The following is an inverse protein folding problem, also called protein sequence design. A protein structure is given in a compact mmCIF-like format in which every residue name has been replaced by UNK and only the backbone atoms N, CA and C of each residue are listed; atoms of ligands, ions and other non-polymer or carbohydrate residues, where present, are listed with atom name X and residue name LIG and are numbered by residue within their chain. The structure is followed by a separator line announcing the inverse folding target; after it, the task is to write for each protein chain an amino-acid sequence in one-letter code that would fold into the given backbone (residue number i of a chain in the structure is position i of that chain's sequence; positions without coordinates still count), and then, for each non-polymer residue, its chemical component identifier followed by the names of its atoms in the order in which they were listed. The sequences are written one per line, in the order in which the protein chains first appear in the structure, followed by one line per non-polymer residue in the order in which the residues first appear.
data_IF_983362628683
#
_entry.id   IF_983362628683
#
_cell.length_a   1.000
_cell.length_b   1.000
_cell.length_c   1.000
_cell.angle_alpha   90.00
_cell.angle_beta   90.00
_cell.angle_gamma   90.00
#
_symmetry.space_group_name_H-M   'P 1'
#
loop_
_entity.id
_entity.type
_entity.pdbx_description
1 polymer ?
#
# COMPACT_ATOMS: atom_id res chain seq x y z
N UNK A 1 7.59 26.05 -16.93
CA UNK A 1 8.23 24.84 -15.53
C UNK A 1 6.73 23.84 -14.88
N UNK A 2 7.85 22.61 -14.83
CA UNK A 2 6.87 21.52 -14.62
C UNK A 2 6.03 21.95 -13.16
N UNK A 3 4.93 21.49 -13.16
CA UNK A 3 3.89 21.13 -11.94
C UNK A 3 5.27 20.04 -11.17
N UNK A 4 5.73 20.60 -9.73
CA UNK A 4 6.24 19.14 -9.49
C UNK A 4 5.46 17.74 -8.60
N UNK A 5 3.52 18.17 -8.65
CA UNK A 5 3.02 17.43 -8.94
C UNK A 5 3.09 16.43 -9.94
N UNK A 6 3.27 17.10 -10.94
CA UNK A 6 2.92 16.05 -12.35
C UNK A 6 4.45 15.46 -12.14
N UNK A 7 5.09 16.22 -12.04
CA UNK A 7 6.64 15.35 -12.14
C UNK A 7 6.29 14.05 -10.94
N UNK A 8 6.34 14.06 -10.17
CA UNK A 8 6.31 13.21 -8.64
C UNK A 8 5.09 11.95 -9.33
N UNK A 9 3.88 12.17 -10.23
CA UNK A 9 3.42 11.73 -10.49
C UNK A 9 4.01 10.36 -11.82
N UNK A 10 4.71 11.40 -12.88
CA UNK A 10 5.14 10.58 -13.61
C UNK A 10 6.33 9.60 -13.32
N UNK A 11 7.29 10.07 -12.13
CA UNK A 11 8.06 9.04 -11.44
C UNK A 11 7.34 8.18 -10.75
N UNK A 12 6.53 8.05 -10.09
CA UNK A 12 5.48 6.88 -9.44
C UNK A 12 5.11 6.16 -9.96
N UNK A 13 4.65 6.69 -11.67
CA UNK A 13 3.89 5.97 -12.83
C UNK A 13 5.26 5.21 -13.77
N UNK A 14 6.31 5.73 -13.93
CA UNK A 14 7.84 4.81 -14.02
C UNK A 14 7.93 3.65 -13.15
N UNK A 15 8.40 4.20 -11.92
CA UNK A 15 9.06 3.21 -11.12
C UNK A 15 7.81 1.67 -11.55
N UNK A 16 6.09 2.36 -10.84
CA UNK A 16 5.23 1.05 -11.18
C UNK A 16 5.09 0.65 -12.54
N UNK A 17 5.61 0.64 -13.46
CA UNK A 17 5.57 0.47 -14.92
C UNK A 17 6.68 -0.73 -15.22
N UNK A 18 8.01 0.01 -14.62
CA UNK A 18 9.08 -1.00 -14.35
C UNK A 18 9.23 -2.06 -13.75
N UNK A 19 8.53 -1.84 -12.28
CA UNK A 19 8.31 -2.83 -11.15
C UNK A 19 7.68 -4.20 -12.25
N UNK A 20 6.21 -3.58 -12.55
CA UNK A 20 5.66 -4.92 -12.87
C UNK A 20 6.21 -5.46 -14.68
N UNK A 21 6.74 -4.49 -15.26
CA UNK A 21 7.49 -4.96 -16.53
C UNK A 21 8.27 -6.30 -15.99
N UNK A 22 8.95 -6.56 -15.67
CA UNK A 22 10.16 -6.72 -14.58
C UNK A 22 9.64 -8.15 -13.40
N UNK A 23 8.71 -8.04 -13.19
CA UNK A 23 8.41 -8.58 -12.54
C UNK A 23 8.91 -8.35 -10.84
N UNK A 24 9.57 -7.37 -10.73
CA UNK A 24 10.95 -7.22 -9.52
C UNK A 24 10.06 -7.27 -8.26
N UNK A 25 8.61 -7.03 -8.29
CA UNK A 25 8.06 -7.03 -7.02
C UNK A 25 7.59 -8.75 -6.24
N UNK A 26 7.67 -8.86 -7.58
CA UNK A 26 7.34 -10.38 -7.06
C UNK A 26 5.67 -11.07 -6.23
N UNK A 27 5.04 -10.47 -7.27
CA UNK A 27 3.96 -10.32 -7.06
C UNK A 27 3.29 -11.79 -7.17
N UNK A 28 2.34 -12.32 -6.25
CA UNK A 28 2.24 -13.85 -6.39
C UNK A 28 0.78 -13.97 -7.54
N UNK A 29 0.83 -15.03 -7.70
CA UNK A 29 -0.70 -15.14 -8.30
C UNK A 29 -1.77 -15.33 -7.17
N UNK A 30 -1.87 -14.18 -7.06
CA UNK A 30 -3.20 -13.71 -6.19
C UNK A 30 -4.14 -12.60 -6.37
N UNK A 31 -5.37 -12.43 -5.61
CA UNK A 31 -6.00 -11.75 -6.57
C UNK A 31 -5.68 -10.35 -6.39
N UNK A 32 -5.48 -9.06 -6.95
CA UNK A 32 -5.10 -7.49 -7.16
C UNK A 32 -5.27 -6.98 -6.11
N UNK A 33 -6.87 -6.83 -5.34
CA UNK A 33 -6.99 -6.61 -3.85
C UNK A 33 -6.89 -8.05 -2.98
N UNK A 34 -6.22 -7.52 -1.89
CA UNK A 34 -6.20 -9.14 -1.27
C UNK A 34 -4.66 -8.27 0.07
N UNK A 35 -4.53 -9.08 0.71
CA UNK A 35 -3.72 -8.65 1.74
C UNK A 35 -2.20 -9.45 1.12
N UNK A 36 -2.37 -10.47 0.59
CA UNK A 36 -1.30 -10.59 -0.36
C UNK A 36 -0.29 -9.71 -1.48
N UNK A 37 -1.73 -9.32 -1.87
CA UNK A 37 -1.00 -8.21 -2.88
C UNK A 37 -0.26 -7.24 -2.59
N UNK A 38 -1.18 -6.41 -1.33
CA UNK A 38 -0.45 -5.22 -0.70
C UNK A 38 1.18 -5.36 -0.22
N UNK A 39 0.56 -6.81 0.65
CA UNK A 39 2.19 -7.01 1.35
C UNK A 39 3.21 -7.41 -0.05
N UNK A 40 3.13 -7.60 -0.78
CA UNK A 40 4.10 -8.26 -2.03
C UNK A 40 4.31 -6.79 -2.50
N UNK A 41 3.61 -6.03 -2.31
CA UNK A 41 3.44 -4.25 -3.36
C UNK A 41 4.59 -3.70 -2.28
N UNK A 42 4.52 -3.56 -1.12
CA UNK A 42 5.02 -3.22 0.23
C UNK A 42 6.77 -3.88 0.28
N UNK A 43 6.89 -4.77 0.58
CA UNK A 43 8.17 -5.86 0.61
C UNK A 43 8.69 -5.27 -1.05
N UNK A 44 7.80 -5.79 -2.06
CA UNK A 44 8.78 -5.27 -3.43
C UNK A 44 9.60 -3.73 -3.25
N UNK A 45 8.29 -3.05 -3.35
CA UNK A 45 9.25 -1.19 -3.37
C UNK A 45 10.19 -1.08 -2.36
N UNK A 46 9.94 -1.52 -1.14
CA UNK A 46 10.60 -1.32 -0.17
C UNK A 46 12.40 -1.84 -0.90
N UNK A 47 12.64 -3.30 -1.36
CA UNK A 47 13.88 -3.36 -1.84
C UNK A 47 13.96 -3.07 -3.46
N UNK A 48 13.27 -2.15 -3.93
CA UNK A 48 13.69 -1.97 -4.91
C UNK A 48 14.02 -0.70 -5.18
N UNK A 49 13.29 0.54 -4.09
CA UNK A 49 13.67 1.79 -4.11
C UNK A 49 15.33 1.67 -2.84
N UNK A 50 14.81 0.37 -2.12
CA UNK A 50 16.23 0.23 -0.91
C UNK A 50 16.08 1.22 0.05
N UNK A 51 14.78 1.61 0.68
CA UNK A 51 14.41 2.20 1.60
C UNK A 51 13.94 1.48 2.78
N UNK A 52 13.97 2.34 3.92
CA UNK A 52 13.58 1.73 5.56
C UNK A 52 12.30 1.45 5.62
N UNK A 53 11.11 2.41 4.66
CA UNK A 53 9.64 2.11 5.38
C UNK A 53 9.33 1.98 3.95
N UNK A 54 8.19 1.60 3.92
CA UNK A 54 7.30 1.26 2.30
C UNK A 54 5.86 0.94 2.56
N UNK A 55 5.12 1.50 2.00
CA UNK A 55 3.48 1.52 2.54
C UNK A 55 3.00 1.18 0.76
N UNK A 56 2.17 -0.08 0.79
CA UNK A 56 1.12 -0.09 -0.15
C UNK A 56 0.15 -0.02 0.42
N UNK A 57 -0.88 -0.03 -0.87
CA UNK A 57 -2.68 -0.46 -1.09
C UNK A 57 -3.23 -0.75 -2.24
N UNK A 58 -4.07 -1.15 -1.57
CA UNK A 58 -5.02 -1.86 -3.17
C UNK A 58 -6.07 -2.14 -2.73
N UNK A 59 -6.91 -1.60 -3.23
CA UNK A 59 -8.86 -1.32 -3.48
C UNK A 59 -9.47 -1.32 -4.49
N UNK A 60 -10.51 -1.16 -4.32
CA UNK A 60 -11.66 -0.80 -5.11
C UNK A 60 -12.39 0.03 -4.90
N UNK A 61 -12.16 0.85 -5.71
CA UNK A 61 -12.53 2.53 -6.00
C UNK A 61 -14.35 2.41 -6.04
N UNK A 62 -15.19 1.66 -6.84
CA UNK A 62 -16.01 1.19 -7.12
C UNK A 62 -16.23 1.90 -8.37
N UNK A 63 -17.62 2.34 -8.90
CA UNK A 63 -18.72 1.53 -8.02
C UNK A 63 -19.43 0.28 -7.98
N UNK A 64 -18.59 -0.93 -8.75
CA UNK A 64 -18.69 -1.81 -8.89
C UNK A 64 -17.60 -2.99 -7.58
N UNK A 65 -17.99 -3.67 -7.36
CA UNK A 65 -17.10 -4.97 -6.63
C UNK A 65 -16.12 -5.41 -7.58
N UNK A 66 -15.18 -6.01 -7.12
CA UNK A 66 -13.70 -6.48 -7.72
C UNK A 66 -13.45 -7.78 -7.00
N UNK A 67 -12.90 -8.60 -7.78
CA UNK A 67 -12.39 -9.85 -7.33
C UNK A 67 -12.59 -10.13 -5.83
N UNK A 68 -14.20 -9.99 -5.90
CA UNK A 68 -15.15 -10.61 -4.94
C UNK A 68 -14.99 -9.53 -3.56
N UNK A 69 -14.12 -8.15 -4.19
CA UNK A 69 -14.09 -7.39 -2.93
C UNK A 69 -15.45 -6.19 -3.11
N UNK A 70 -16.21 -6.15 -2.12
CA UNK A 70 -16.94 -4.60 -2.53
C UNK A 70 -16.43 -3.45 -2.77
N UNK A 71 -17.07 -2.42 -3.40
CA UNK A 71 -16.43 -1.19 -3.51
C UNK A 71 -16.10 -0.34 -1.99
N UNK A 72 -15.14 0.40 -2.02
CA UNK A 72 -14.85 0.78 -1.08
C UNK A 72 -13.57 -0.13 -0.14
N UNK A 73 -13.85 -1.68 -0.36
CA UNK A 73 -12.78 -2.63 0.35
C UNK A 73 -11.01 -1.67 -0.49
N UNK A 74 -10.29 -1.84 0.89
CA UNK A 74 -9.21 -1.26 0.60
C UNK A 74 -8.27 -2.18 1.69
N UNK A 75 -7.03 -2.67 1.22
CA UNK A 75 -5.98 -3.02 2.13
C UNK A 75 -4.85 -2.70 1.36
N UNK A 76 -4.18 -2.72 2.82
CA UNK A 76 -2.85 -1.51 3.33
C UNK A 76 -1.84 -2.72 3.48
N UNK A 77 -0.67 -2.18 3.59
CA UNK A 77 0.88 -2.90 4.01
C UNK A 77 1.90 -2.26 4.57
N UNK A 78 2.26 -2.33 5.23
CA UNK A 78 3.66 -1.62 5.24
C UNK A 78 4.65 -2.53 5.00
N UNK A 79 6.25 -2.09 5.10
CA UNK A 79 7.47 -3.21 5.34
C UNK A 79 8.30 -2.06 5.47
N UNK A 80 9.19 -2.75 6.48
CA UNK A 80 10.55 -2.19 7.07
C UNK A 80 11.19 -3.47 7.45
N UNK A 81 12.14 -3.13 8.12
CA UNK A 81 13.32 -4.09 8.63
C UNK A 81 12.67 -5.09 9.46
N UNK A 82 11.34 -4.86 10.13
CA UNK A 82 11.03 -5.52 11.26
C UNK A 82 10.04 -6.45 10.47
N UNK A 83 9.83 -6.22 9.33
CA UNK A 83 8.18 -7.70 8.87
C UNK A 83 7.16 -6.50 7.79
N UNK A 84 6.54 -7.18 7.70
CA UNK A 84 5.79 -6.45 6.67
C UNK A 84 4.18 -6.83 7.46
N UNK A 85 3.50 -5.86 7.88
CA UNK A 85 1.90 -5.72 8.57
C UNK A 85 0.93 -5.27 7.59
N UNK A 86 -0.43 -5.85 7.64
CA UNK A 86 -1.71 -5.46 6.51
C UNK A 86 -2.45 -5.63 7.33
N UNK A 87 -3.31 -4.26 6.96
CA UNK A 87 -4.80 -4.63 7.47
C UNK A 87 -5.68 -4.07 6.22
N UNK A 88 -6.76 -4.06 6.88
CA UNK A 88 -8.16 -3.70 6.06
C UNK A 88 -9.33 -2.68 6.28
N UNK A 89 -9.59 -1.87 5.51
CA UNK A 89 -10.97 -1.03 5.98
C UNK A 89 -11.69 -1.49 4.97
N UNK A 90 -12.94 -0.98 4.97
CA UNK A 90 -14.36 -0.61 3.92
C UNK A 90 -14.44 0.29 4.39
N UNK A 91 -14.72 1.45 3.26
CA UNK A 91 -15.24 3.07 2.80
C UNK A 91 -15.99 2.55 2.80
N UNK A 92 -17.46 3.18 3.49
CA UNK A 92 -18.89 3.35 2.76
C UNK A 92 -18.99 5.01 2.38
N UNK A 93 -18.24 4.96 0.89
CA UNK A 93 -18.22 6.48 0.64
C UNK A 93 -17.75 6.54 -1.06
N UNK A 94 -17.93 7.31 -1.67
CA UNK A 94 -18.39 7.35 -3.41
C UNK A 94 -16.50 7.37 -3.45
N UNK A 95 -16.35 6.90 -4.86
CA UNK A 95 -15.21 6.61 -4.82
C UNK A 95 -13.92 8.03 -4.40
N UNK A 96 -14.61 8.99 -4.40
CA UNK A 96 -13.19 10.55 -4.54
C UNK A 96 -12.91 10.30 -2.90
N UNK A 97 -14.28 10.15 -2.08
CA UNK A 97 -13.73 9.90 -0.21
C UNK A 97 -13.36 8.99 -0.32
N UNK A 98 -13.51 7.60 -1.43
CA UNK A 98 -12.53 6.58 -0.74
C UNK A 98 -11.21 6.75 -1.28
N UNK A 99 -10.54 7.49 -2.26
CA UNK A 99 -9.50 7.45 -2.14
C UNK A 99 -8.38 8.42 -1.19
N UNK A 100 -9.66 9.76 -0.67
CA UNK A 100 -8.83 10.72 0.14
C UNK A 100 -8.80 10.07 1.62
N UNK A 101 -9.69 8.91 1.86
CA UNK A 101 -9.60 7.92 3.09
C UNK A 101 -8.75 6.70 3.02
N UNK A 102 -8.67 6.47 2.34
CA UNK A 102 -7.23 5.46 1.95
C UNK A 102 -6.20 6.40 1.84
N UNK A 103 -5.90 7.78 1.23
CA UNK A 103 -4.71 8.49 1.74
C UNK A 103 -4.43 8.40 3.06
N UNK A 104 -5.40 8.97 3.84
CA UNK A 104 -5.33 9.29 4.68
C UNK A 104 -4.60 8.00 6.05
N UNK A 105 -5.29 6.93 5.36
CA UNK A 105 -5.39 5.75 6.21
C UNK A 105 -3.68 5.17 6.42
N UNK A 106 -3.52 5.14 4.84
CA UNK A 106 -2.11 4.73 4.89
C UNK A 106 -0.85 5.80 5.55
N UNK A 107 -0.85 7.02 5.59
CA UNK A 107 -0.28 8.37 6.48
C UNK A 107 -0.32 7.67 7.49
N UNK A 108 -1.71 7.45 7.99
CA UNK A 108 -1.63 7.17 9.80
C UNK A 108 -0.56 6.03 9.82
N UNK A 109 -1.10 4.93 9.09
CA UNK A 109 -0.24 3.88 9.11
C UNK A 109 1.56 3.77 8.41
N UNK A 110 1.92 4.78 8.53
CA UNK A 110 3.20 4.88 7.77
C UNK A 110 3.74 5.74 9.22
N UNK A 111 2.70 6.34 10.07
CA UNK A 111 3.47 7.21 11.21
C UNK A 111 3.32 6.39 12.36
N UNK A 112 2.64 5.47 12.27
CA UNK A 112 2.85 4.23 13.38
C UNK A 112 3.80 3.46 13.10
N UNK A 113 4.39 2.96 11.79
CA UNK A 113 5.09 2.21 11.63
C UNK A 113 6.61 3.00 12.58
N UNK A 114 6.71 4.47 11.61
CA UNK A 114 7.66 5.14 11.97
C UNK A 114 8.02 5.30 13.96
N UNK A 115 6.90 5.54 14.46
CA UNK A 115 6.95 5.61 16.06
C UNK A 115 6.84 4.63 16.56
N UNK A 116 6.68 3.54 16.08
CA UNK A 116 7.01 1.93 16.46
C UNK A 116 8.54 1.86 16.84
N UNK A 117 9.02 2.48 15.65
CA UNK A 117 11.11 2.14 15.49
C UNK A 117 11.28 0.82 14.87
N UNK A 118 12.68 0.87 15.02
CA UNK A 118 12.73 -1.01 15.31
C UNK A 118 12.26 -1.98 15.87
N UNK A 119 12.09 -3.10 15.45
CA UNK A 119 11.60 -3.89 15.87
C UNK A 119 12.20 -4.27 17.19
N UNK A 120 11.61 -4.30 18.68
CA UNK A 120 12.23 -3.98 19.41
C UNK A 120 11.85 -6.18 19.96
N UNK A 121 11.39 -6.44 19.05
CA UNK A 121 11.07 -8.09 19.18
C UNK A 121 9.76 -8.74 20.12
N UNK A 122 8.95 -7.82 20.89
CA UNK A 122 7.94 -8.05 21.38
C UNK A 122 6.84 -7.18 21.29
N UNK A 123 7.14 -6.25 20.15
CA UNK A 123 5.98 -5.37 19.86
C UNK A 123 4.87 -6.04 19.29
N UNK A 124 3.48 -6.08 20.20
CA UNK A 124 2.44 -6.27 19.58
C UNK A 124 1.33 -5.25 18.76
N UNK A 125 2.13 -6.14 17.34
CA UNK A 125 1.38 -5.33 16.05
C UNK A 125 0.11 -5.79 15.95
N UNK A 126 -0.66 -6.39 16.73
CA UNK A 126 -2.48 -6.76 16.51
C UNK A 126 -2.76 -5.78 16.53
N UNK A 127 -2.67 -4.15 17.38
CA UNK A 127 -3.63 -3.82 17.76
C UNK A 127 -3.98 -2.52 16.34
N UNK A 128 -4.99 -2.65 16.08
CA UNK A 128 -5.30 -1.73 14.80
C UNK A 128 -6.86 -1.42 15.03
#
# INVERSE_FOLDING_TARGET
VADPSSETAELVRRIAEEALRRGVLGMPDVAVVSAEAAAAMAAGVRDLLAVDFAVAVTGVGGPGAQDGEPAGSVWFATASESGVTTWHHHFDADPVRVVARTVRCALEGMAKALDAGPADGGADSTER
#
